data_IF_612116412946
#
_entry.id   IF_612116412946
#
_cell.length_a   1.000
_cell.length_b   1.000
_cell.length_c   1.000
_cell.angle_alpha   90.00
_cell.angle_beta   90.00
_cell.angle_gamma   90.00
#
_symmetry.space_group_name_H-M   'P 1'
#
loop_
_entity.id
_entity.type
_entity.pdbx_description
1 polymer ?
#
# COMPACT_ATOMS: atom_id res chain seq x y z
N UNK A 1 -11.90 0.49 -13.02
CA UNK A 1 -10.50 1.33 -12.78
C UNK A 1 -9.81 0.77 -11.51
N UNK A 2 -8.61 0.83 -11.51
CA UNK A 2 -7.58 0.56 -10.53
C UNK A 2 -7.80 1.89 -9.01
N UNK A 3 -7.38 1.21 -8.46
CA UNK A 3 -7.58 1.43 -7.49
C UNK A 3 -5.88 1.72 -6.84
N UNK A 4 -5.34 2.61 -6.68
CA UNK A 4 -3.60 2.74 -6.27
C UNK A 4 -3.46 3.15 -4.89
N UNK A 5 -3.12 2.14 -4.38
CA UNK A 5 -3.13 1.82 -2.76
C UNK A 5 -1.46 1.87 -2.39
N UNK A 6 -1.39 2.45 -1.39
CA UNK A 6 -0.29 1.78 -0.86
C UNK A 6 -0.46 1.17 0.65
N UNK A 7 0.27 0.54 1.16
CA UNK A 7 0.66 0.04 2.42
C UNK A 7 1.68 0.51 3.14
N UNK A 8 1.21 0.49 4.67
CA UNK A 8 2.22 1.06 5.15
C UNK A 8 1.81 0.15 6.56
N UNK A 9 3.06 -0.62 6.80
CA UNK A 9 3.26 -1.05 8.30
C UNK A 9 4.81 -1.57 8.68
N UNK A 10 4.87 -1.25 9.95
CA UNK A 10 6.58 -1.80 10.52
C UNK A 10 6.65 -3.01 10.57
N UNK A 11 5.78 -4.12 9.94
CA UNK A 11 5.90 -5.28 10.62
C UNK A 11 5.89 -6.09 8.97
N UNK A 12 7.02 -6.71 8.67
CA UNK A 12 6.85 -7.00 7.02
C UNK A 12 5.88 -8.29 6.68
N UNK A 13 5.81 -8.70 7.79
CA UNK A 13 4.61 -9.67 7.81
C UNK A 13 2.86 -9.67 7.34
N UNK A 14 2.85 -8.61 8.64
CA UNK A 14 1.65 -7.92 7.94
C UNK A 14 1.44 -7.14 6.46
N UNK A 15 2.54 -6.52 5.97
CA UNK A 15 2.11 -6.17 4.51
C UNK A 15 2.10 -7.63 3.29
N UNK A 16 2.79 -8.31 3.76
CA UNK A 16 2.62 -9.68 3.20
C UNK A 16 1.16 -10.12 3.35
N UNK A 17 0.51 -10.44 4.81
CA UNK A 17 -0.75 -10.45 4.93
C UNK A 17 -1.86 -9.79 4.33
N UNK A 18 -1.09 -8.69 4.44
CA UNK A 18 -1.94 -7.37 3.34
C UNK A 18 -2.44 -7.91 1.90
N UNK A 19 -1.22 -7.87 1.10
CA UNK A 19 -0.95 -8.28 -0.29
C UNK A 19 -1.98 -9.54 -0.53
N UNK A 20 -1.95 -10.39 0.10
CA UNK A 20 -2.53 -11.80 -0.18
C UNK A 20 -4.12 -11.50 0.25
N UNK A 21 -4.33 -10.95 1.36
CA UNK A 21 -6.06 -10.56 1.29
C UNK A 21 -6.48 -9.65 0.15
N UNK A 22 -5.25 -8.84 -0.46
CA UNK A 22 -6.30 -8.15 -1.20
C UNK A 22 -6.29 -8.43 -2.86
N UNK A 23 -5.46 -9.60 -3.06
CA UNK A 23 -5.32 -10.33 -4.23
C UNK A 23 -6.78 -11.18 -5.24
N UNK A 24 -7.57 -11.09 -4.44
CA UNK A 24 -8.77 -11.24 -4.88
C UNK A 24 -9.67 -10.49 -5.59
N UNK A 25 -8.81 -8.81 -5.20
CA UNK A 25 -9.79 -7.75 -5.45
C UNK A 25 -9.04 -6.78 -6.80
N UNK A 26 -9.78 -7.13 -7.83
CA UNK A 26 -8.88 -7.18 -8.78
C UNK A 26 -8.19 -5.42 -8.95
N UNK A 27 -9.45 -4.69 -8.54
CA UNK A 27 -9.57 -3.14 -8.91
C UNK A 27 -8.43 -2.36 -7.91
N UNK A 28 -7.82 -3.49 -7.17
CA UNK A 28 -7.17 -2.53 -6.29
C UNK A 28 -5.38 -2.74 -6.59
N UNK A 29 -4.93 -1.61 -6.87
CA UNK A 29 -3.15 -2.02 -7.19
C UNK A 29 -2.46 -1.61 -6.29
N UNK A 30 -1.39 -2.38 -5.93
CA UNK A 30 -0.96 -1.74 -4.89
C UNK A 30 0.67 -1.33 -5.92
N UNK A 31 0.69 0.21 -5.56
CA UNK A 31 1.87 0.66 -5.84
C UNK A 31 3.20 0.94 -5.35
N UNK A 32 2.96 1.00 -3.78
CA UNK A 32 4.27 0.73 -3.02
C UNK A 32 3.64 0.30 -1.69
N UNK A 33 5.18 -0.18 -1.39
CA UNK A 33 4.68 -0.91 0.22
C UNK A 33 5.40 0.02 1.07
N UNK A 34 5.82 0.51 2.41
CA UNK A 34 6.55 1.73 3.41
C UNK A 34 6.45 0.42 4.80
N UNK A 35 7.53 1.01 5.15
CA UNK A 35 7.57 0.21 6.70
C UNK A 35 7.46 1.38 7.80
N UNK A 36 7.93 2.90 7.10
CA UNK A 36 7.26 3.57 8.63
C UNK A 36 6.28 4.98 7.68
N UNK A 37 6.54 5.94 8.69
CA UNK A 37 5.49 7.21 8.15
C UNK A 37 6.38 7.80 7.77
N UNK A 38 7.53 8.15 7.89
CA UNK A 38 8.79 8.83 6.86
C UNK A 38 8.50 8.13 5.17
N UNK A 39 8.99 6.73 5.28
CA UNK A 39 8.59 6.32 4.04
C UNK A 39 7.39 7.03 3.40
N UNK A 40 6.06 6.81 3.99
CA UNK A 40 4.50 6.77 3.63
C UNK A 40 4.94 8.26 2.81
N UNK A 41 4.98 8.77 3.63
CA UNK A 41 4.55 10.37 3.39
C UNK A 41 5.13 10.76 1.65
N UNK A 42 6.75 10.02 1.64
CA UNK A 42 7.89 10.30 0.63
C UNK A 42 6.89 9.52 -0.47
N UNK A 43 6.23 8.35 -0.44
CA UNK A 43 5.58 7.41 -1.56
C UNK A 43 4.55 7.91 -1.86
N UNK A 44 3.35 8.63 -0.94
CA UNK A 44 2.31 9.20 -1.21
C UNK A 44 2.29 10.64 -2.20
N UNK A 45 4.01 11.34 -1.86
CA UNK A 45 3.99 12.58 -3.06
C UNK A 45 4.45 11.69 -4.32
N UNK A 46 5.01 10.76 -4.54
CA UNK A 46 5.58 10.02 -5.95
C UNK A 46 4.12 9.71 -6.06
N UNK A 47 3.68 8.71 -5.75
CA UNK A 47 2.68 8.23 -6.20
C UNK A 47 1.35 8.41 -6.36
N UNK A 48 0.67 9.63 -5.98
CA UNK A 48 -0.19 10.24 -5.66
C UNK A 48 -1.32 9.24 -5.29
N UNK A 49 -1.25 8.37 -4.27
CA UNK A 49 -2.57 7.30 -4.20
C UNK A 49 -3.70 7.21 -3.92
N UNK A 50 -4.55 6.67 -4.39
CA UNK A 50 -6.21 6.61 -4.07
C UNK A 50 -6.61 6.63 -2.69
N UNK A 51 -5.47 5.49 -2.30
CA UNK A 51 -5.99 4.91 -0.45
C UNK A 51 -4.65 4.54 -0.24
N UNK A 52 -4.55 4.65 1.50
CA UNK A 52 -3.52 4.27 2.16
C UNK A 52 -4.10 3.81 2.97
N UNK A 53 -3.60 2.01 3.55
CA UNK A 53 -3.44 1.39 4.15
C UNK A 53 -2.44 1.56 5.49
N UNK A 54 -2.82 1.69 6.84
CA UNK A 54 -1.83 1.96 7.47
C UNK A 54 -2.17 1.18 9.13
#
# INVERSE_FOLDING_TARGET
>A
MPIRTILVDDEPLAIQGLQLRLEPFDDIEIVDTCSNGREAIRSIKTHKPDLVFL
#
